data_IF_059181211089
#
_entry.id   IF_059181211089
#
_cell.length_a   1.000
_cell.length_b   1.000
_cell.length_c   1.000
_cell.angle_alpha   90.00
_cell.angle_beta   90.00
_cell.angle_gamma   90.00
#
_symmetry.space_group_name_H-M   'P 1'
#
loop_
_entity.id
_entity.type
_entity.pdbx_description
1 polymer ?
#
# COMPACT_ATOMS: atom_id res chain seq x y z
N UNK A 1 -38.78 32.02 20.55
CA UNK A 1 -37.97 33.13 19.99
C UNK A 1 -37.07 33.71 19.65
N UNK A 2 -36.60 33.96 18.42
CA UNK A 2 -36.90 34.58 17.71
C UNK A 2 -35.78 35.81 17.74
N UNK A 3 -35.46 36.15 16.19
CA UNK A 3 -34.42 37.10 15.55
C UNK A 3 -33.23 38.07 16.71
N UNK A 4 -32.12 38.24 16.01
CA UNK A 4 -31.38 38.71 14.55
C UNK A 4 -29.98 38.91 15.00
N UNK A 5 -29.29 38.59 13.66
CA UNK A 5 -29.26 38.65 11.94
C UNK A 5 -28.85 39.86 10.95
N UNK A 6 -27.47 39.60 10.73
CA UNK A 6 -27.08 40.25 9.41
C UNK A 6 -26.77 41.97 9.92
N UNK A 7 -24.97 42.20 9.13
CA UNK A 7 -24.65 42.91 7.75
C UNK A 7 -23.05 43.16 8.08
N UNK A 8 -22.17 42.72 7.05
CA UNK A 8 -22.21 43.40 5.67
C UNK A 8 -21.49 44.65 5.45
N UNK A 9 -20.52 44.64 5.04
CA UNK A 9 -20.31 46.05 4.05
C UNK A 9 -19.64 45.85 2.37
N UNK A 10 -19.88 46.67 1.63
CA UNK A 10 -19.37 46.59 0.47
C UNK A 10 -17.69 47.39 -0.13
N UNK A 11 -17.46 47.32 -1.38
CA UNK A 11 -16.58 48.06 -2.40
C UNK A 11 -17.17 49.75 -2.27
N UNK A 12 -16.18 50.44 -2.25
CA UNK A 12 -16.02 51.61 -2.85
C UNK A 12 -14.45 52.01 -3.47
N UNK A 13 -14.70 52.93 -4.48
CA UNK A 13 -13.42 53.34 -5.40
C UNK A 13 -12.85 54.78 -5.50
N UNK A 14 -12.16 55.09 -6.60
CA UNK A 14 -11.37 56.34 -6.67
C UNK A 14 -10.58 57.40 -5.43
N UNK A 15 -10.06 58.67 -5.36
CA UNK A 15 -9.00 58.70 -6.23
C UNK A 15 -7.77 59.45 -5.63
N UNK A 16 -6.92 60.39 -6.13
CA UNK A 16 -5.99 60.53 -7.24
C UNK A 16 -4.79 60.44 -6.79
N UNK A 17 -3.60 61.08 -7.59
CA UNK A 17 -2.12 61.85 -7.98
C UNK A 17 -1.28 60.97 -8.14
N UNK A 18 -0.33 60.91 -9.04
CA UNK A 18 0.37 61.84 -9.64
C UNK A 18 1.57 62.24 -9.07
N UNK A 19 3.16 62.38 -9.53
CA UNK A 19 3.66 62.22 -10.35
C UNK A 19 5.41 61.72 -9.87
N UNK A 20 5.91 61.18 -10.76
CA UNK A 20 6.28 61.37 -12.35
C UNK A 20 7.12 60.00 -13.09
N UNK A 21 7.85 60.13 -14.16
CA UNK A 21 8.69 59.44 -15.03
C UNK A 21 9.31 58.85 -14.38
N UNK A 22 10.46 57.77 -14.87
CA UNK A 22 10.03 56.79 -16.02
C UNK A 22 10.26 55.48 -16.59
N UNK A 23 10.36 54.76 -17.05
CA UNK A 23 10.53 54.71 -18.52
C UNK A 23 9.97 53.67 -19.51
N UNK A 24 10.06 53.92 -21.19
CA UNK A 24 9.49 53.33 -21.87
C UNK A 24 10.16 51.17 -21.51
N UNK A 25 9.41 50.59 -22.48
CA UNK A 25 8.87 50.39 -23.41
C UNK A 25 7.63 49.54 -23.58
N UNK A 26 6.29 50.09 -24.76
CA UNK A 26 5.19 49.21 -24.65
C UNK A 26 5.25 48.23 -26.36
N UNK A 27 4.60 47.63 -26.69
CA UNK A 27 3.23 47.10 -27.37
C UNK A 27 3.11 45.85 -26.77
N UNK A 28 1.46 45.08 -26.66
CA UNK A 28 0.37 45.92 -26.62
C UNK A 28 -0.22 45.52 -28.62
N UNK A 29 -1.57 45.24 -28.34
CA UNK A 29 -2.88 44.17 -29.32
C UNK A 29 -2.41 43.05 -29.39
N UNK A 30 -3.76 42.31 -29.07
CA UNK A 30 -5.23 43.19 -29.37
C UNK A 30 -6.51 42.10 -28.58
N UNK A 31 -7.21 42.34 -27.69
CA UNK A 31 -8.87 41.54 -27.32
C UNK A 31 -9.59 41.63 -28.46
N UNK A 32 -9.86 40.48 -29.24
CA UNK A 32 -10.79 40.41 -30.30
C UNK A 32 -11.37 38.89 -29.36
N UNK A 33 -13.07 39.20 -29.05
CA UNK A 33 -13.86 38.02 -29.01
C UNK A 33 -14.23 37.58 -30.01
N UNK A 34 -13.98 36.20 -30.12
CA UNK A 34 -14.75 35.43 -31.32
C UNK A 34 -15.26 34.08 -30.35
N UNK A 35 -16.12 33.92 -30.60
CA UNK A 35 -16.99 32.38 -30.13
C UNK A 35 -16.72 31.34 -30.79
N UNK A 36 -16.05 30.68 -30.48
CA UNK A 36 -15.81 28.80 -31.23
C UNK A 36 -15.78 28.27 -29.98
N UNK A 37 -16.68 26.78 -30.44
CA UNK A 37 -17.00 25.39 -29.64
C UNK A 37 -15.20 25.10 -30.13
N UNK A 38 -14.44 25.06 -28.51
CA UNK A 38 -13.13 24.12 -28.80
C UNK A 38 -13.64 22.94 -27.68
N UNK A 39 -13.70 21.49 -28.65
CA UNK A 39 -13.65 20.50 -27.85
C UNK A 39 -12.33 20.39 -27.52
N UNK A 40 -12.42 19.99 -25.93
CA UNK A 40 -10.85 20.32 -24.69
C UNK A 40 -10.60 18.53 -25.16
N UNK A 41 -10.11 18.03 -26.39
CA UNK A 41 -9.48 17.25 -25.87
C UNK A 41 -7.88 17.28 -25.74
N UNK A 42 -7.69 17.55 -24.52
CA UNK A 42 -6.40 17.80 -23.83
C UNK A 42 -5.94 16.12 -24.20
N UNK A 43 -5.18 16.04 -25.28
CA UNK A 43 -4.18 14.68 -25.20
C UNK A 43 -3.22 15.05 -24.11
N UNK A 44 -3.43 14.57 -22.93
CA UNK A 44 -2.26 14.58 -21.91
C UNK A 44 -1.22 12.88 -21.95
N UNK A 45 0.12 14.31 -22.03
CA UNK A 45 1.03 13.29 -22.79
C UNK A 45 1.80 12.27 -21.70
N UNK A 46 1.04 11.34 -21.50
CA UNK A 46 1.96 10.10 -20.40
C UNK A 46 3.69 9.63 -20.85
N UNK A 47 3.86 10.27 -21.87
CA UNK A 47 5.18 9.75 -22.40
C UNK A 47 6.72 10.33 -21.70
N UNK A 48 6.03 11.79 -21.36
CA UNK A 48 7.05 12.06 -20.68
C UNK A 48 7.49 12.53 -18.88
N UNK A 49 6.65 11.34 -17.79
CA UNK A 49 5.87 10.85 -16.98
C UNK A 49 7.56 10.09 -16.37
N UNK A 50 8.33 11.00 -15.21
CA UNK A 50 9.50 10.13 -15.20
C UNK A 50 8.53 9.73 -13.87
N UNK A 51 9.26 8.48 -13.77
CA UNK A 51 8.58 7.82 -12.48
C UNK A 51 10.09 7.55 -11.09
N UNK A 52 9.77 8.16 -10.26
CA UNK A 52 10.80 7.96 -8.88
C UNK A 52 10.18 6.72 -8.70
N UNK A 53 11.46 5.95 -8.06
CA UNK A 53 11.39 4.72 -7.31
C UNK A 53 10.87 5.24 -6.32
N UNK A 54 9.57 3.73 -6.16
CA UNK A 54 9.15 4.19 -4.29
C UNK A 54 10.55 3.04 -3.61
N UNK A 55 10.84 2.48 -4.42
CA UNK A 55 11.50 0.95 -3.86
C UNK A 55 12.54 0.11 -4.76
N UNK A 56 13.98 0.95 -5.01
CA UNK A 56 14.80 0.39 -5.79
C UNK A 56 15.25 -0.64 -4.27
N UNK A 57 15.59 -2.03 -4.70
CA UNK A 57 15.86 -2.68 -3.64
C UNK A 57 17.30 -3.81 -4.27
N UNK A 58 18.07 -3.11 -3.84
CA UNK A 58 19.92 -3.34 -3.94
C UNK A 58 20.46 -3.42 -2.39
N UNK A 59 21.68 -4.21 -2.08
CA UNK A 59 22.17 -3.76 -0.72
C UNK A 59 22.84 -2.19 -0.11
N UNK A 60 23.12 -1.67 -1.33
CA UNK A 60 23.17 0.39 -1.12
C UNK A 60 21.39 0.70 -0.48
N UNK A 61 20.60 0.36 -1.31
CA UNK A 61 19.22 1.20 -1.21
C UNK A 61 18.54 0.68 0.17
N UNK A 62 18.43 -0.72 0.12
CA UNK A 62 18.27 -1.71 1.57
C UNK A 62 18.34 -0.69 2.74
N UNK A 63 19.25 -0.52 2.94
CA UNK A 63 20.33 0.64 3.49
C UNK A 63 19.88 2.01 4.37
N UNK A 64 20.00 3.02 3.08
CA UNK A 64 18.72 3.84 2.63
C UNK A 64 17.72 3.74 2.96
N UNK A 65 16.83 2.58 2.92
CA UNK A 65 15.86 2.56 3.24
C UNK A 65 15.36 2.38 4.66
N UNK A 66 16.24 1.23 5.18
CA UNK A 66 15.83 1.05 6.55
C UNK A 66 16.45 2.38 7.85
N UNK A 67 17.47 3.77 6.95
CA UNK A 67 17.28 4.79 7.73
C UNK A 67 15.86 5.69 7.84
N UNK A 68 14.90 5.37 9.01
CA UNK A 68 13.52 5.82 9.14
C UNK A 68 13.93 7.20 8.31
N UNK A 69 14.51 8.10 8.97
CA UNK A 69 14.34 9.55 8.82
C UNK A 69 14.60 10.05 7.25
N UNK A 70 15.74 9.22 6.13
CA UNK A 70 15.85 9.63 4.67
C UNK A 70 14.52 9.19 3.91
N UNK A 71 14.42 8.05 4.36
CA UNK A 71 13.12 7.86 3.11
C UNK A 71 11.73 8.73 3.36
N UNK A 72 11.42 9.27 4.64
CA UNK A 72 10.14 10.23 4.47
C UNK A 72 10.82 12.02 4.01
N UNK A 73 11.89 11.84 4.08
CA UNK A 73 12.16 13.32 3.80
C UNK A 73 12.50 13.45 1.87
N UNK A 74 13.40 12.12 1.57
CA UNK A 74 13.18 11.57 0.06
C UNK A 74 11.70 11.77 -1.04
N UNK A 75 10.70 11.69 -0.10
CA UNK A 75 9.28 11.58 -0.93
C UNK A 75 8.41 13.35 -1.03
N UNK A 76 8.94 13.98 0.08
CA UNK A 76 8.84 15.15 -0.23
C UNK A 76 9.32 16.13 -1.43
N UNK A 77 10.81 15.45 -2.01
CA UNK A 77 11.53 16.89 -2.93
C UNK A 77 11.84 16.21 -4.29
N UNK A 78 10.58 15.36 -4.13
CA UNK A 78 10.41 14.57 -5.91
C UNK A 78 11.07 14.84 -7.01
N UNK A 79 11.35 15.99 -7.57
CA UNK A 79 11.30 16.00 -8.18
C UNK A 79 13.23 16.39 -9.33
N UNK A 80 14.03 16.13 -8.09
CA UNK A 80 15.55 16.01 -8.88
C UNK A 80 16.05 14.79 -8.71
N UNK A 81 15.77 13.70 -9.35
CA UNK A 81 16.55 12.29 -8.89
C UNK A 81 17.72 12.20 -9.93
N UNK A 82 18.05 13.17 -10.88
CA UNK A 82 19.71 12.65 -11.57
C UNK A 82 20.60 12.98 -10.88
N UNK A 83 21.03 13.86 -9.68
CA UNK A 83 22.27 14.03 -9.19
C UNK A 83 22.18 13.91 -8.11
N UNK A 84 20.95 12.96 -6.79
CA UNK A 84 21.04 12.85 -5.78
C UNK A 84 21.84 11.32 -5.36
N UNK A 85 21.84 10.89 -6.49
CA UNK A 85 23.02 9.20 -6.39
C UNK A 85 24.29 9.45 -5.87
N UNK A 86 24.82 10.62 -6.74
CA UNK A 86 26.26 10.92 -6.75
C UNK A 86 26.71 11.46 -5.26
N UNK A 87 25.86 11.66 -4.20
CA UNK A 87 26.44 12.34 -3.16
C UNK A 87 25.77 11.64 -2.23
N UNK A 88 25.12 10.96 -2.22
CA UNK A 88 25.01 9.80 -0.76
C UNK A 88 25.38 8.49 -0.97
N UNK A 89 26.25 7.76 -2.38
CA UNK A 89 27.08 6.60 -2.26
C UNK A 89 28.45 7.25 -1.50
N UNK A 90 28.87 8.43 -1.66
CA UNK A 90 29.73 8.60 -0.74
C UNK A 90 29.85 8.37 0.77
N UNK A 91 28.48 8.10 1.46
CA UNK A 91 28.29 7.92 2.94
C UNK A 91 28.08 6.58 3.56
N UNK A 92 28.00 5.74 2.69
CA UNK A 92 27.69 4.22 2.59
C UNK A 92 28.60 3.39 3.18
N UNK A 93 30.39 4.54 2.51
CA UNK A 93 31.31 3.43 3.03
C UNK A 93 31.32 3.66 4.11
N UNK A 94 32.23 1.91 4.49
CA UNK A 94 31.86 1.54 6.03
C UNK A 94 31.01 1.44 6.87
N UNK A 95 29.65 0.21 6.28
CA UNK A 95 29.32 -0.42 7.20
C UNK A 95 30.27 -1.02 8.22
N UNK A 96 30.68 -0.90 9.14
CA UNK A 96 31.81 -1.64 10.26
C UNK A 96 30.95 -2.88 10.31
N UNK A 97 32.40 -3.76 10.55
CA UNK A 97 32.16 -5.20 10.76
C UNK A 97 31.45 -5.19 12.43
N UNK A 98 30.49 -6.13 12.37
CA UNK A 98 29.69 -5.98 13.35
C UNK A 98 29.91 -6.64 15.05
N UNK A 99 30.29 -5.61 15.59
CA UNK A 99 31.19 -6.35 17.10
C UNK A 99 30.30 -7.53 17.46
N UNK A 100 29.33 -7.50 17.91
CA UNK A 100 28.56 -8.30 18.25
C UNK A 100 27.35 -9.40 17.46
N UNK A 101 27.63 -10.55 17.90
CA UNK A 101 26.32 -11.40 17.16
C UNK A 101 25.19 -11.46 17.68
N UNK A 102 24.13 -11.01 17.09
CA UNK A 102 22.88 -11.23 17.58
C UNK A 102 21.63 -12.52 17.46
N UNK A 103 21.24 -13.31 18.75
CA UNK A 103 20.68 -14.48 18.54
C UNK A 103 18.96 -14.07 18.80
N UNK A 104 18.47 -14.62 17.77
CA UNK A 104 16.57 -14.80 18.04
C UNK A 104 16.20 -15.41 18.31
N UNK A 105 15.32 -15.80 19.10
CA UNK A 105 14.24 -16.74 19.57
C UNK A 105 12.68 -16.66 18.93
N UNK A 106 12.65 -17.67 18.48
CA UNK A 106 11.01 -17.65 18.13
C UNK A 106 10.44 -18.54 19.40
N UNK A 107 10.38 -17.20 20.31
CA UNK A 107 9.34 -17.49 21.54
C UNK A 107 7.90 -18.19 21.57
N UNK A 108 7.00 -17.13 20.99
CA UNK A 108 5.47 -17.90 20.94
C UNK A 108 5.34 -18.68 19.56
N UNK A 109 5.15 -19.48 18.88
CA UNK A 109 4.09 -19.81 17.19
C UNK A 109 3.52 -18.87 16.83
N UNK A 110 3.77 -18.87 15.50
CA UNK A 110 2.78 -18.10 14.78
C UNK A 110 1.36 -19.33 14.22
N UNK A 111 0.63 -18.89 14.75
CA UNK A 111 -0.81 -19.30 14.69
C UNK A 111 -0.71 -21.05 14.83
N UNK A 112 -0.16 -21.23 16.03
CA UNK A 112 0.34 -22.75 16.09
C UNK A 112 1.24 -23.09 15.71
N UNK A 113 1.65 -22.84 14.64
CA UNK A 113 2.95 -22.94 13.89
C UNK A 113 4.67 -22.42 14.46
N UNK A 114 5.18 -23.51 14.25
CA UNK A 114 7.15 -23.30 14.17
C UNK A 114 7.53 -22.30 12.91
N UNK A 115 7.24 -21.48 12.45
CA UNK A 115 6.87 -20.42 11.57
C UNK A 115 8.45 -20.26 10.81
N UNK A 116 9.73 -20.00 11.46
CA UNK A 116 10.79 -20.44 11.12
C UNK A 116 11.92 -21.32 11.21
N UNK A 117 11.45 -22.01 12.38
CA UNK A 117 12.55 -23.19 12.92
C UNK A 117 12.71 -24.05 11.60
N UNK A 118 12.24 -23.99 10.68
CA UNK A 118 12.64 -25.53 9.28
C UNK A 118 13.64 -24.13 8.66
N UNK A 119 13.42 -23.10 8.24
CA UNK A 119 14.35 -22.66 7.49
C UNK A 119 15.60 -21.91 7.97
N UNK A 120 16.53 -22.23 6.95
CA UNK A 120 17.98 -21.41 7.69
C UNK A 120 18.16 -20.35 7.26
N UNK A 121 19.34 -20.01 8.00
CA UNK A 121 19.64 -18.15 7.89
C UNK A 121 19.23 -17.80 6.65
N UNK A 122 19.89 -18.02 5.48
CA UNK A 122 19.39 -16.81 4.35
C UNK A 122 18.12 -17.03 4.00
N UNK A 123 17.01 -18.17 4.04
CA UNK A 123 15.91 -18.14 4.15
C UNK A 123 15.13 -17.23 5.09
N UNK A 124 15.53 -17.12 5.94
CA UNK A 124 15.15 -16.06 7.24
C UNK A 124 15.84 -14.97 7.45
N UNK A 125 16.00 -14.55 7.09
CA UNK A 125 16.68 -12.70 6.45
C UNK A 125 17.65 -12.43 5.60
N UNK A 126 17.44 -13.34 4.23
CA UNK A 126 17.77 -12.92 2.83
C UNK A 126 19.52 -12.99 2.56
N UNK A 127 19.63 -13.30 1.34
CA UNK A 127 20.68 -12.82 0.55
C UNK A 127 21.59 -11.39 0.84
N UNK A 128 20.23 -10.59 0.07
CA UNK A 128 20.29 -9.37 -0.19
C UNK A 128 20.54 -8.23 1.48
N UNK A 129 20.60 -8.57 2.49
CA UNK A 129 20.25 -8.26 3.68
C UNK A 129 22.05 -7.87 4.00
N UNK A 130 22.10 -6.73 4.38
CA UNK A 130 23.36 -6.15 4.71
C UNK A 130 23.86 -6.57 5.90
N UNK A 131 23.34 -6.90 6.56
CA UNK A 131 24.31 -7.47 8.10
C UNK A 131 23.95 -8.98 8.31
N UNK A 132 24.68 -9.92 8.52
CA UNK A 132 24.81 -11.23 8.55
C UNK A 132 25.23 -12.16 9.78
N UNK A 133 25.02 -11.03 10.85
CA UNK A 133 25.43 -11.17 12.14
C UNK A 133 24.31 -11.92 13.10
N UNK A 134 23.06 -11.85 12.49
CA UNK A 134 21.78 -12.27 13.09
C UNK A 134 21.38 -13.48 12.71
N UNK A 135 21.18 -14.21 14.36
CA UNK A 135 21.09 -15.92 14.01
C UNK A 135 20.12 -15.95 14.59
N UNK A 136 18.66 -16.93 13.93
CA UNK A 136 17.92 -17.40 14.51
C UNK A 136 17.61 -18.57 14.95
N UNK A 137 16.74 -19.01 15.87
CA UNK A 137 17.01 -20.26 16.54
C UNK A 137 15.61 -20.74 16.89
N UNK A 138 15.05 -21.31 17.83
CA UNK A 138 13.30 -21.85 18.03
C UNK A 138 13.41 -22.58 19.35
N UNK A 139 15.03 -23.22 19.99
CA UNK A 139 15.21 -23.08 21.40
C UNK A 139 15.43 -22.75 22.37
N UNK A 140 14.38 -22.91 23.08
CA UNK A 140 13.51 -21.86 24.11
C UNK A 140 15.01 -22.00 24.93
N UNK A 141 15.60 -22.93 25.65
CA UNK A 141 16.75 -23.27 26.38
C UNK A 141 18.01 -22.08 26.47
N UNK A 142 17.99 -21.11 25.21
CA UNK A 142 18.96 -20.20 24.83
C UNK A 142 17.80 -18.99 25.20
N UNK A 143 16.61 -18.77 25.20
CA UNK A 143 16.45 -17.57 25.49
C UNK A 143 16.51 -16.73 26.78
N UNK A 144 17.68 -17.05 27.53
CA UNK A 144 17.96 -16.15 28.45
C UNK A 144 19.65 -15.48 28.23
N UNK A 145 20.01 -16.13 26.97
CA UNK A 145 21.22 -15.85 26.31
C UNK A 145 20.71 -14.75 25.12
N UNK A 146 19.45 -14.79 24.69
CA UNK A 146 19.12 -14.63 23.21
C UNK A 146 18.90 -12.85 23.57
N UNK A 147 19.31 -11.83 22.27
CA UNK A 147 19.39 -10.89 22.33
C UNK A 147 18.11 -10.39 21.99
N UNK A 148 17.23 -11.30 21.15
CA UNK A 148 15.96 -10.69 21.15
C UNK A 148 14.75 -11.94 21.06
N UNK A 149 13.46 -11.61 21.70
CA UNK A 149 12.64 -12.88 22.01
C UNK A 149 11.73 -12.41 21.38
N UNK A 150 10.78 -13.03 20.37
CA UNK A 150 9.94 -13.12 19.21
C UNK A 150 8.95 -13.55 19.84
N UNK A 151 7.64 -12.57 19.77
CA UNK A 151 6.33 -12.87 20.17
C UNK A 151 4.95 -12.85 18.81
N UNK A 152 4.36 -13.82 18.57
CA UNK A 152 3.78 -13.72 17.94
C UNK A 152 2.30 -13.16 18.74
N UNK A 153 1.54 -11.93 18.27
CA UNK A 153 0.72 -11.88 19.32
C UNK A 153 -0.18 -12.23 19.62
N UNK A 154 -1.13 -13.21 18.44
CA UNK A 154 -2.18 -14.20 18.87
C UNK A 154 -1.76 -15.44 19.36
N UNK A 155 -0.59 -15.71 19.89
CA UNK A 155 0.16 -16.78 20.41
C UNK A 155 0.52 -16.51 21.86
N UNK A 156 0.50 -14.97 21.98
CA UNK A 156 1.40 -14.48 23.58
C UNK A 156 -0.03 -14.55 24.53
N UNK A 157 0.14 -15.77 25.76
CA UNK A 157 -0.92 -15.65 26.42
C UNK A 157 0.03 -15.91 27.86
N UNK A 158 -0.71 -15.41 28.83
CA UNK A 158 -0.10 -15.57 30.28
C UNK A 158 0.91 -16.83 30.90
N UNK A 159 0.12 -17.94 29.53
CA UNK A 159 0.90 -19.44 29.47
C UNK A 159 2.81 -19.82 28.67
N UNK A 160 2.01 -18.77 27.46
CA UNK A 160 3.02 -19.06 26.59
C UNK A 160 4.39 -17.92 26.66
N UNK A 161 4.21 -16.67 27.37
CA UNK A 161 5.37 -16.14 27.79
C UNK A 161 6.22 -16.93 28.83
N UNK A 162 7.34 -15.80 28.77
CA UNK A 162 8.60 -16.55 29.76
C UNK A 162 7.67 -16.44 31.46
N UNK A 163 8.04 -17.50 31.87
CA UNK A 163 7.50 -17.56 33.46
C UNK A 163 7.85 -16.75 34.47
N UNK A 164 7.24 -16.42 35.62
CA UNK A 164 7.93 -15.41 36.21
C UNK A 164 8.61 -15.72 36.85
N UNK A 165 9.98 -16.70 36.94
CA UNK A 165 11.24 -16.96 37.17
C UNK A 165 12.26 -16.88 36.14
N UNK A 166 12.10 -16.47 35.00
CA UNK A 166 13.07 -16.29 33.77
C UNK A 166 13.12 -14.38 34.15
N UNK A 167 14.47 -14.36 34.24
CA UNK A 167 15.34 -13.20 34.52
C UNK A 167 15.95 -12.24 32.80
N UNK A 168 14.94 -11.45 32.46
CA UNK A 168 15.11 -11.01 31.48
C UNK A 168 16.24 -10.14 31.40
N UNK A 169 17.42 -10.22 30.41
CA UNK A 169 18.80 -9.22 30.63
C UNK A 169 18.23 -7.70 30.27
N UNK A 170 18.67 -6.88 30.49
CA UNK A 170 18.75 -5.01 30.43
C UNK A 170 18.95 -5.05 29.09
N UNK A 171 19.81 -5.85 28.24
CA UNK A 171 20.00 -5.51 26.73
C UNK A 171 19.15 -6.02 26.16
N UNK A 172 18.29 -7.25 26.29
CA UNK A 172 17.30 -8.20 25.23
C UNK A 172 16.14 -7.35 24.99
N UNK A 173 15.99 -7.37 23.98
CA UNK A 173 14.61 -6.88 23.41
C UNK A 173 13.53 -8.09 23.10
N UNK A 174 12.11 -7.20 23.37
CA UNK A 174 11.30 -8.34 23.56
C UNK A 174 10.27 -7.56 22.31
N UNK A 175 10.06 -8.17 21.30
CA UNK A 175 9.10 -7.75 20.03
C UNK A 175 8.02 -8.62 19.65
N UNK A 176 7.15 -7.90 19.65
CA UNK A 176 5.95 -7.92 19.23
C UNK A 176 4.91 -7.88 17.92
N UNK A 177 5.14 -8.91 17.49
CA UNK A 177 4.48 -8.94 16.22
C UNK A 177 3.17 -9.21 15.63
N UNK A 178 2.55 -8.38 14.74
CA UNK A 178 1.26 -7.70 14.78
C UNK A 178 0.45 -7.19 13.34
N UNK A 179 -0.02 -7.88 12.80
CA UNK A 179 -0.46 -7.36 11.23
C UNK A 179 -1.74 -7.11 11.39
N UNK A 180 -2.68 -6.70 12.27
CA UNK A 180 -4.15 -6.44 12.33
C UNK A 180 -3.95 -5.73 13.19
N UNK A 181 -5.69 -4.22 12.75
CA UNK A 181 -5.83 -3.21 13.50
C UNK A 181 -6.92 -3.92 14.32
N UNK A 182 -6.96 -2.77 15.17
CA UNK A 182 -8.21 -2.61 16.47
C UNK A 182 -8.40 -4.33 17.29
N UNK A 183 -7.54 -5.58 16.94
CA UNK A 183 -7.58 -6.71 17.94
C UNK A 183 -7.52 -6.58 19.38
N UNK A 184 -8.62 -6.45 20.04
CA UNK A 184 -8.47 -6.82 21.84
C UNK A 184 -8.06 -8.18 22.14
N UNK A 185 -6.88 -8.11 23.20
CA UNK A 185 -6.70 -9.20 23.81
C UNK A 185 -7.79 -9.34 25.29
N UNK A 186 -8.14 -10.62 25.85
CA UNK A 186 -8.74 -10.77 27.19
C UNK A 186 -7.70 -10.62 28.52
N UNK A 187 -6.42 -9.64 27.89
CA UNK A 187 -5.55 -9.98 28.64
C UNK A 187 -4.35 -8.62 28.43
N UNK A 188 -3.76 -8.03 29.36
CA UNK A 188 -2.99 -6.72 29.45
C UNK A 188 -1.42 -6.90 28.82
N UNK A 189 -0.95 -6.51 27.62
CA UNK A 189 0.16 -6.35 27.28
C UNK A 189 1.29 -5.82 27.72
N UNK A 190 0.93 -4.68 28.63
CA UNK A 190 1.57 -3.51 29.01
C UNK A 190 2.59 -4.30 30.29
N UNK A 191 2.02 -5.40 31.26
CA UNK A 191 3.03 -5.96 32.07
C UNK A 191 3.61 -6.63 31.78
N UNK A 192 4.39 -7.08 30.66
CA UNK A 192 5.39 -7.21 29.82
C UNK A 192 6.19 -6.66 29.21
N UNK A 193 6.42 -5.37 29.15
CA UNK A 193 7.11 -3.97 28.86
C UNK A 193 7.89 -4.23 27.50
N UNK A 194 7.41 -4.83 26.61
CA UNK A 194 7.79 -5.22 25.13
C UNK A 194 8.71 -4.04 24.77
N UNK A 195 9.59 -4.27 23.78
CA UNK A 195 10.52 -3.58 23.67
C UNK A 195 10.28 -2.55 22.27
N UNK A 196 10.06 -3.99 21.10
CA UNK A 196 9.58 -3.46 19.87
C UNK A 196 8.53 -3.61 19.48
N UNK A 197 7.91 -3.65 17.92
CA UNK A 197 6.87 -3.90 17.28
C UNK A 197 7.20 -4.08 16.21
N UNK A 198 6.65 -4.94 15.29
CA UNK A 198 6.32 -5.33 13.77
C UNK A 198 5.32 -5.76 13.75
N UNK A 199 4.34 -4.73 12.50
CA UNK A 199 3.63 -4.52 11.97
C UNK A 199 3.07 -3.73 10.74
N UNK A 200 2.22 -3.63 10.10
CA UNK A 200 1.89 -2.76 8.46
C UNK A 200 1.87 -1.54 9.57
N UNK A 201 2.12 -0.84 10.09
CA UNK A 201 2.39 0.49 10.46
C UNK A 201 3.89 1.49 10.60
N UNK A 202 4.43 1.86 9.41
CA UNK A 202 5.35 3.04 9.67
C UNK A 202 5.91 3.43 10.63
N UNK A 203 5.17 3.37 11.86
CA UNK A 203 5.56 3.51 13.13
C UNK A 203 6.32 2.58 14.00
N UNK A 204 6.04 1.37 13.72
CA UNK A 204 6.71 0.15 14.38
C UNK A 204 8.28 0.27 14.53
N UNK A 205 9.02 -0.53 14.77
CA UNK A 205 10.47 -0.73 14.85
C UNK A 205 10.80 -1.63 13.42
N UNK A 206 10.19 -2.41 12.43
CA UNK A 206 9.77 -2.82 11.69
C UNK A 206 8.53 -3.33 10.94
N UNK A 207 8.60 -2.73 9.74
CA UNK A 207 6.97 -2.78 8.98
C UNK A 207 7.66 -3.03 7.27
N UNK A 208 8.41 -3.46 7.05
CA UNK A 208 8.61 -3.10 5.82
C UNK A 208 8.32 -4.81 5.20
N UNK A 209 7.30 -4.64 3.96
CA UNK A 209 6.64 -5.72 3.44
C UNK A 209 5.59 -6.29 4.35
N UNK A 210 4.99 -5.52 5.11
CA UNK A 210 3.96 -5.96 6.11
C UNK A 210 3.10 -7.40 5.13
N UNK A 211 2.43 -6.70 4.01
CA UNK A 211 1.69 -7.31 3.24
C UNK A 211 2.00 -7.26 1.63
N UNK A 212 2.63 -6.51 1.10
CA UNK A 212 3.66 -6.26 -0.09
C UNK A 212 4.49 -5.15 -0.48
N UNK A 213 5.50 -5.36 -1.09
CA UNK A 213 6.22 -4.32 -1.29
C UNK A 213 6.24 -4.07 -3.24
N UNK A 214 6.74 -3.14 -3.83
CA UNK A 214 7.07 -2.86 -5.28
C UNK A 214 9.19 -3.75 -4.74
N UNK A 215 9.40 -4.19 -6.35
CA UNK A 215 10.63 -4.22 -6.74
C UNK A 215 11.03 -3.99 -7.51
N UNK A 216 12.19 -2.99 -7.81
CA UNK A 216 12.96 -3.03 -9.35
C UNK A 216 13.30 -4.27 -9.93
N UNK A 217 13.15 -4.41 -11.11
CA UNK A 217 13.95 -5.36 -11.65
C UNK A 217 15.28 -5.40 -12.28
N UNK A 218 16.02 -6.43 -12.17
CA UNK A 218 17.37 -6.35 -12.80
C UNK A 218 17.62 -6.30 -14.30
N UNK A 219 16.41 -6.53 -15.17
CA UNK A 219 16.33 -5.46 -16.35
C UNK A 219 14.92 -4.98 -16.36
N UNK A 220 14.96 -3.42 -16.89
CA UNK A 220 13.74 -3.30 -17.36
C UNK A 220 12.98 -4.06 -18.68
N UNK A 221 11.78 -3.75 -18.94
CA UNK A 221 11.23 -4.30 -20.21
C UNK A 221 11.73 -2.72 -21.22
N UNK A 222 11.57 -3.03 -22.61
CA UNK A 222 12.13 -2.35 -23.73
C UNK A 222 10.12 -1.69 -23.85
N UNK A 223 10.25 -0.55 -24.53
CA UNK A 223 9.18 -0.14 -24.46
C UNK A 223 8.18 -0.73 -25.11
N UNK A 224 9.02 -1.84 -26.43
CA UNK A 224 8.08 -2.63 -27.44
C UNK A 224 8.05 -3.59 -26.47
N UNK A 225 8.47 -4.47 -25.65
CA UNK A 225 7.89 -5.82 -24.86
C UNK A 225 7.02 -5.35 -24.12
N UNK A 226 7.42 -4.08 -23.41
CA UNK A 226 5.81 -3.40 -22.23
C UNK A 226 4.51 -3.20 -23.00
N UNK A 227 4.92 -2.50 -24.12
CA UNK A 227 3.68 -1.95 -25.21
C UNK A 227 3.15 -3.50 -25.63
N UNK A 228 3.41 -4.33 -25.97
CA UNK A 228 2.82 -5.48 -26.99
C UNK A 228 1.81 -6.14 -25.85
N UNK A 229 2.72 -6.06 -24.88
CA UNK A 229 2.09 -7.26 -23.12
C UNK A 229 1.19 -5.98 -22.83
N UNK A 230 1.32 -5.01 -22.75
CA UNK A 230 0.26 -4.44 -22.06
C UNK A 230 -1.89 -4.27 -23.18
N UNK A 231 -1.28 -4.50 -24.58
CA UNK A 231 -2.29 -4.53 -25.40
C UNK A 231 -2.77 -6.20 -25.06
N UNK A 232 -2.23 -7.15 -24.86
CA UNK A 232 -2.43 -8.11 -24.93
C UNK A 232 -3.15 -8.32 -24.25
N UNK A 233 -2.98 -7.89 -22.53
CA UNK A 233 -3.93 -8.07 -21.18
C UNK A 233 -4.68 -7.36 -21.35
N UNK A 234 -4.97 -5.98 -22.01
CA UNK A 234 -6.30 -4.98 -22.69
C UNK A 234 -7.33 -5.52 -23.19
N UNK A 235 -7.00 -6.09 -24.47
CA UNK A 235 -7.85 -6.97 -25.49
C UNK A 235 -8.16 -8.42 -24.84
N UNK A 236 -7.34 -8.61 -23.36
CA UNK A 236 -8.13 -10.23 -23.13
C UNK A 236 -8.80 -10.36 -21.77
N UNK A 237 -9.19 -8.75 -20.98
CA UNK A 237 -9.44 -8.93 -20.25
C UNK A 237 -11.38 -8.45 -20.28
N UNK A 238 -12.06 -8.74 -19.46
CA UNK A 238 -13.66 -8.79 -19.20
C UNK A 238 -13.97 -7.04 -18.35
N UNK A 239 -14.30 -6.57 -19.20
CA UNK A 239 -14.58 -4.95 -18.90
C UNK A 239 -15.70 -4.59 -17.11
N UNK A 240 -14.95 -5.16 -16.13
CA UNK A 240 -15.93 -5.28 -15.20
C UNK A 240 -14.71 -5.14 -13.80
N UNK A 241 -14.92 -5.31 -12.79
CA UNK A 241 -14.40 -5.15 -11.28
C UNK A 241 -14.88 -6.71 -10.37
N UNK A 242 -13.82 -7.02 -9.67
CA UNK A 242 -13.61 -8.44 -8.89
C UNK A 242 -13.58 -8.08 -7.35
N UNK A 243 -14.10 -8.74 -6.48
CA UNK A 243 -14.42 -8.43 -4.99
C UNK A 243 -14.29 -10.14 -4.44
N UNK A 244 -13.27 -10.56 -3.83
CA UNK A 244 -13.21 -11.71 -3.05
C UNK A 244 -13.52 -10.89 -1.63
N UNK A 245 -14.27 -11.43 -0.98
CA UNK A 245 -15.33 -10.96 0.52
C UNK A 245 -15.70 -12.03 1.31
N UNK A 246 -15.09 -12.32 2.65
CA UNK A 246 -15.68 -13.19 3.29
C UNK A 246 -16.22 -12.63 4.99
N UNK A 247 -15.54 -11.62 4.92
CA UNK A 247 -16.01 -10.97 6.34
C UNK A 247 -17.04 -9.55 6.22
N UNK A 248 -18.42 -10.13 6.52
CA UNK A 248 -19.55 -9.08 6.00
C UNK A 248 -19.99 -8.12 7.17
N UNK A 249 -18.98 -8.35 8.44
CA UNK A 249 -19.29 -7.04 9.55
C UNK A 249 -18.88 -5.54 9.13
N UNK A 250 -17.66 -5.74 8.16
CA UNK A 250 -17.06 -4.68 7.57
C UNK A 250 -18.22 -3.70 6.78
N UNK A 251 -19.23 -2.81 7.63
CA UNK A 251 -19.98 -1.84 7.13
C UNK A 251 -19.70 -1.25 6.38
N UNK A 252 -18.30 0.18 6.16
CA UNK A 252 -18.27 0.71 6.06
C UNK A 252 -18.03 0.31 4.25
N UNK A 253 -17.28 -0.45 4.09
CA UNK A 253 -16.68 -0.99 2.58
C UNK A 253 -17.90 -1.69 2.36
N UNK A 254 -18.62 -2.45 2.82
CA UNK A 254 -20.23 -2.55 2.04
C UNK A 254 -21.09 -1.45 1.16
N UNK A 255 -21.09 -0.83 2.28
CA UNK A 255 -21.84 0.16 2.07
C UNK A 255 -21.73 1.18 0.63
N UNK A 256 -19.80 1.57 0.68
CA UNK A 256 -19.55 1.80 -0.73
C UNK A 256 -19.16 1.00 -1.81
N UNK A 257 -19.36 -0.28 -1.33
CA UNK A 257 -19.79 -1.50 -2.38
C UNK A 257 -21.02 -1.30 -3.14
N UNK A 258 -22.06 -1.34 -2.12
CA UNK A 258 -23.65 -1.57 -3.32
C UNK A 258 -23.47 -0.23 -3.64
N UNK A 259 -23.27 1.20 -3.52
CA UNK A 259 -23.25 2.51 -4.03
C UNK A 259 -22.61 2.52 -5.50
N UNK A 260 -21.24 2.15 -5.42
CA UNK A 260 -20.86 1.52 -6.88
C UNK A 260 -21.01 0.53 -7.67
N UNK A 261 -21.59 -0.63 -7.39
CA UNK A 261 -22.29 -1.33 -7.95
C UNK A 261 -23.83 -1.23 -8.69
N UNK A 262 -24.17 0.31 -8.23
CA UNK A 262 -25.32 1.02 -8.97
C UNK A 262 -24.82 1.23 -10.44
N UNK A 263 -23.54 1.68 -10.08
CA UNK A 263 -23.07 2.24 -11.61
C UNK A 263 -21.85 1.65 -12.54
N UNK A 264 -21.35 0.78 -11.72
CA UNK A 264 -20.03 -0.30 -12.52
C UNK A 264 -20.49 -1.83 -12.41
N UNK A 265 -19.99 -2.79 -13.39
CA UNK A 265 -20.14 -4.11 -13.24
C UNK A 265 -19.23 -4.62 -12.17
N UNK A 266 -19.74 -5.21 -11.11
CA UNK A 266 -18.93 -5.80 -9.60
C UNK A 266 -18.91 -7.52 -9.62
N UNK A 267 -18.03 -8.12 -9.84
CA UNK A 267 -18.56 -9.51 -10.11
C UNK A 267 -17.81 -10.02 -8.52
N UNK A 268 -18.60 -10.46 -7.02
CA UNK A 268 -18.31 -10.91 -6.20
C UNK A 268 -18.14 -12.42 -5.87
N UNK A 269 -17.38 -12.80 -4.98
CA UNK A 269 -17.00 -14.41 -4.27
C UNK A 269 -17.01 -14.31 -3.16
N UNK A 270 -17.08 -15.63 -2.31
CA UNK A 270 -16.80 -15.62 -1.08
C UNK A 270 -18.04 -15.53 -0.22
N UNK A 271 -18.04 -15.73 1.16
CA UNK A 271 -19.14 -15.63 2.31
C UNK A 271 -20.19 -14.25 2.04
N UNK A 272 -19.86 -13.57 1.66
CA UNK A 272 -20.83 -12.35 1.52
C UNK A 272 -21.71 -12.34 -0.14
N UNK A 273 -21.50 -13.21 -1.18
CA UNK A 273 -22.42 -13.22 -2.12
C UNK A 273 -23.53 -12.93 -2.23
N UNK A 274 -23.97 -13.52 -1.32
CA UNK A 274 -25.87 -13.42 -0.78
C UNK A 274 -25.87 -11.69 -1.22
N UNK A 275 -25.39 -10.84 -0.71
CA UNK A 275 -25.22 -9.06 -0.86
C UNK A 275 -25.48 -8.88 -1.88
N UNK A 276 -24.80 -9.71 -3.37
CA UNK A 276 -25.42 -9.55 -4.35
C UNK A 276 -26.50 -10.05 -5.15
N UNK A 277 -27.11 -11.18 -4.67
CA UNK A 277 -28.83 -11.32 -5.22
C UNK A 277 -29.71 -10.46 -4.36
N UNK A 278 -29.23 -9.94 -3.16
CA UNK A 278 -30.02 -9.07 -2.43
C UNK A 278 -30.47 -7.79 -3.04
N UNK A 279 -29.51 -6.78 -4.25
CA UNK A 279 -29.71 -5.98 -4.90
C UNK A 279 -30.19 -5.74 -6.19
N UNK A 280 -31.07 -4.47 -6.43
CA UNK A 280 -31.36 -4.52 -8.00
C UNK A 280 -30.42 -4.93 -9.05
N UNK A 281 -30.98 -5.85 -10.34
CA UNK A 281 -30.11 -5.81 -10.91
C UNK A 281 -29.69 -4.38 -11.76
N UNK A 282 -28.45 -4.23 -12.19
CA UNK A 282 -27.68 -3.04 -12.68
C UNK A 282 -28.90 -2.56 -13.84
N UNK A 283 -29.49 -1.38 -14.01
CA UNK A 283 -30.31 -0.76 -15.50
C UNK A 283 -29.88 -1.36 -16.60
N UNK A 284 -30.17 -2.64 -17.23
CA UNK A 284 -29.92 -3.42 -18.43
C UNK A 284 -29.92 -2.40 -19.65
N UNK A 285 -30.59 -1.17 -19.80
CA UNK A 285 -30.46 -0.23 -20.57
C UNK A 285 -29.30 1.05 -20.70
N UNK A 286 -29.76 0.89 -19.65
CA UNK A 286 -28.49 2.32 -19.14
C UNK A 286 -26.77 1.44 -19.31
N UNK A 287 -26.42 0.11 -18.99
CA UNK A 287 -25.48 -0.82 -18.87
C UNK A 287 -25.00 -0.81 -20.46
N UNK A 288 -26.21 -1.49 -20.99
CA UNK A 288 -26.06 -1.42 -21.94
C UNK A 288 -25.80 -0.79 -22.95
N UNK A 289 -25.97 0.45 -23.03
CA UNK A 289 -25.05 2.06 -23.63
C UNK A 289 -23.93 2.12 -23.36
N UNK A 290 -23.73 1.71 -22.25
CA UNK A 290 -22.07 2.64 -22.02
C UNK A 290 -21.02 1.10 -22.05
N UNK A 291 -21.82 -0.07 -21.80
CA UNK A 291 -20.30 -1.46 -22.63
C UNK A 291 -20.75 -1.80 -24.06
N UNK A 292 -22.03 -1.29 -25.16
CA UNK A 292 -21.95 -1.36 -26.16
C UNK A 292 -20.44 -0.79 -26.71
N UNK A 293 -20.01 0.28 -26.48
CA UNK A 293 -19.10 1.04 -27.14
C UNK A 293 -17.68 0.40 -27.07
N UNK A 294 -17.78 -0.91 -25.65
CA UNK A 294 -16.08 -1.29 -25.36
C UNK A 294 -16.22 -2.68 -25.98
N UNK A 295 -16.93 -2.77 -26.99
CA UNK A 295 -16.71 -4.20 -28.20
C UNK A 295 -16.03 -5.51 -27.52
N UNK A 296 -16.00 -6.16 -26.29
CA UNK A 296 -15.12 -7.04 -25.57
C UNK A 296 -16.51 -7.75 -24.56
N UNK A 297 -16.49 -8.41 -24.38
CA UNK A 297 -17.65 -9.65 -23.49
C UNK A 297 -17.60 -9.39 -21.99
N UNK A 298 -18.72 -9.01 -21.94
CA UNK A 298 -19.08 -9.06 -20.32
C UNK A 298 -19.48 -10.46 -20.21
N UNK A 299 -18.85 -11.48 -19.28
CA UNK A 299 -19.14 -12.96 -19.17
C UNK A 299 -20.28 -12.59 -18.07
N UNK A 300 -21.53 -13.20 -18.08
CA UNK A 300 -22.31 -13.14 -17.12
C UNK A 300 -21.97 -13.48 -15.97
N UNK A 301 -22.12 -13.51 -14.32
CA UNK A 301 -21.26 -13.77 -13.41
C UNK A 301 -21.36 -15.10 -12.90
N UNK A 302 -20.77 -15.63 -13.13
CA UNK A 302 -20.13 -17.44 -12.77
C UNK A 302 -21.41 -17.77 -11.31
N UNK A 303 -21.82 -18.47 -12.07
CA UNK A 303 -22.83 -18.66 -10.45
C UNK A 303 -22.11 -19.75 -9.94
N UNK A 304 -21.31 -20.04 -9.72
CA UNK A 304 -19.90 -21.05 -8.82
C UNK A 304 -19.83 -20.04 -7.32
N UNK A 305 -20.65 -20.97 -6.50
CA UNK A 305 -20.70 -20.64 -5.07
C UNK A 305 -19.32 -21.54 -4.71
N UNK A 306 -18.25 -22.02 -5.36
CA UNK A 306 -17.02 -23.04 -5.18
C UNK A 306 -16.09 -21.96 -5.25
N UNK A 307 -15.85 -20.95 -5.74
CA UNK A 307 -14.92 -19.87 -6.29
C UNK A 307 -14.15 -19.34 -5.07
N UNK A 308 -13.65 -20.46 -4.14
CA UNK A 308 -12.96 -19.82 -2.93
C UNK A 308 -11.55 -18.65 -2.96
N UNK A 309 -11.65 -18.06 -1.92
CA UNK A 309 -10.34 -17.88 -2.12
C UNK A 309 -8.69 -18.82 -1.66
N UNK A 310 -7.80 -18.01 -2.43
CA UNK A 310 -6.88 -19.38 -2.51
C UNK A 310 -6.82 -20.62 -3.46
N UNK A 311 -8.01 -20.24 -4.20
CA UNK A 311 -8.46 -21.65 -5.51
C UNK A 311 -7.97 -20.82 -6.30
N UNK A 312 -7.48 -21.95 -7.84
CA UNK A 312 -7.33 -22.14 -8.93
C UNK A 312 -8.43 -21.33 -9.70
N UNK A 313 -9.62 -21.33 -9.42
CA UNK A 313 -10.92 -20.47 -9.30
C UNK A 313 -10.92 -18.78 -8.94
N UNK A 314 -10.15 -18.27 -8.12
CA UNK A 314 -9.76 -17.30 -7.67
C UNK A 314 -8.70 -16.72 -8.67
N UNK A 315 -7.45 -17.61 -8.96
CA UNK A 315 -6.14 -17.29 -9.61
C UNK A 315 -6.38 -16.85 -11.15
N UNK A 316 -7.92 -17.90 -11.94
CA UNK A 316 -8.25 -17.50 -13.04
C UNK A 316 -9.10 -15.82 -13.22
N UNK A 317 -9.90 -15.48 -12.13
CA UNK A 317 -10.91 -14.64 -11.92
C UNK A 317 -10.08 -13.34 -11.79
N UNK A 318 -8.90 -13.47 -11.13
CA UNK A 318 -8.02 -12.63 -11.03
C UNK A 318 -7.17 -11.67 -12.48
N UNK A 319 -6.66 -12.53 -13.20
CA UNK A 319 -6.24 -12.87 -14.60
C UNK A 319 -7.31 -12.36 -15.62
N UNK A 320 -8.27 -12.22 -15.46
CA UNK A 320 -9.39 -12.31 -16.89
C UNK A 320 -10.36 -10.81 -15.88
N UNK A 321 -10.34 -10.24 -14.95
CA UNK A 321 -10.77 -8.86 -14.95
C UNK A 321 -10.08 -7.70 -15.10
N UNK A 322 -10.17 -6.41 -14.91
CA UNK A 322 -9.78 -5.41 -15.26
C UNK A 322 -9.41 -4.24 -14.03
N UNK A 323 -10.21 -4.62 -12.66
CA UNK A 323 -9.72 -4.24 -11.84
C UNK A 323 -10.48 -5.13 -10.53
N UNK A 324 -9.46 -4.72 -9.63
CA UNK A 324 -10.25 -5.43 -8.12
C UNK A 324 -10.07 -4.64 -7.05
N UNK A 325 -11.11 -4.62 -6.07
CA UNK A 325 -11.80 -4.15 -5.35
C UNK A 325 -10.94 -4.84 -4.06
N UNK A 326 -10.16 -3.81 -3.71
CA UNK A 326 -8.65 -3.82 -2.80
C UNK A 326 -9.52 -2.75 -1.61
N UNK A 327 -10.42 -3.47 -1.05
CA UNK A 327 -11.07 -2.91 -0.06
C UNK A 327 -11.06 -3.60 1.49
N UNK A 328 -10.51 -2.81 2.47
CA UNK A 328 -9.97 -3.28 3.14
C UNK A 328 -11.40 -3.41 4.67
N UNK A 329 -11.02 -4.33 5.80
CA UNK A 329 -11.81 -4.68 6.60
C UNK A 329 -12.19 -3.35 7.49
N UNK A 330 -11.36 -2.46 7.61
CA UNK A 330 -11.13 -1.54 8.49
C UNK A 330 -10.19 0.05 7.91
N UNK A 331 -10.07 1.13 8.41
CA UNK A 331 -10.07 1.79 7.26
C UNK A 331 -8.70 2.79 8.50
N UNK A 332 -7.39 2.22 8.51
CA UNK A 332 -6.46 2.40 9.68
C UNK A 332 -5.15 3.48 8.56
N UNK A 333 -4.92 4.06 9.34
CA UNK A 333 -2.86 4.42 8.91
C UNK A 333 -2.42 3.32 8.23
N UNK A 334 -1.67 3.84 7.18
CA UNK A 334 -1.06 2.40 6.91
C UNK A 334 -1.54 0.96 6.23
N UNK A 335 -2.70 0.76 6.87
CA UNK A 335 -2.99 -0.72 6.40
C UNK A 335 -3.93 -0.42 4.93
N UNK A 336 -2.99 -1.67 4.49
CA UNK A 336 -2.70 -2.06 3.23
C UNK A 336 -2.83 -3.02 2.62
N UNK A 337 -3.25 -3.97 2.43
CA UNK A 337 -3.12 -5.59 2.86
C UNK A 337 -2.62 -6.15 1.42
N UNK A 338 -2.92 -8.25 1.54
CA UNK A 338 -2.61 -9.14 0.13
C UNK A 338 -3.85 -8.61 -0.73
N UNK A 339 -4.72 -7.67 -0.36
CA UNK A 339 -5.99 -7.41 -1.17
C UNK A 339 -5.19 -6.41 -2.37
N UNK A 340 -4.43 -5.48 -2.17
CA UNK A 340 -3.85 -5.03 -2.79
C UNK A 340 -3.06 -5.59 -3.46
N UNK A 341 -2.17 -5.65 -2.78
CA UNK A 341 -1.11 -6.11 -3.10
C UNK A 341 -1.11 -7.41 -4.58
N UNK A 342 -1.91 -7.95 -4.39
CA UNK A 342 -2.63 -9.39 -5.40
C UNK A 342 -3.07 -8.48 -6.29
N UNK A 343 -3.97 -7.54 -6.25
CA UNK A 343 -4.39 -6.81 -7.62
C UNK A 343 -3.10 -6.34 -8.53
N UNK A 344 -2.48 -5.98 -8.18
CA UNK A 344 -1.11 -5.34 -8.85
C UNK A 344 -0.45 -6.47 -9.20
N UNK A 345 -0.28 -7.41 -8.33
CA UNK A 345 0.67 -9.06 -8.96
C UNK A 345 -0.08 -10.02 -10.35
N UNK A 346 -1.32 -9.41 -10.38
CA UNK A 346 -2.00 -10.32 -11.38
C UNK A 346 -2.45 -8.91 -12.49
N UNK A 347 -2.60 -7.94 -12.45
CA UNK A 347 -2.01 -7.17 -13.67
C UNK A 347 -3.63 -6.43 -13.34
N UNK A 348 -4.34 -6.61 -11.85
CA UNK A 348 -5.17 -5.75 -12.23
C UNK A 348 -5.13 -4.46 -11.40
N UNK A 349 -6.15 -3.33 -11.89
CA UNK A 349 -6.07 -2.04 -10.96
C UNK A 349 -6.60 -2.04 -10.13
N UNK A 350 -5.89 -1.85 -8.76
CA UNK A 350 -6.88 -1.35 -7.01
C UNK A 350 -7.71 -0.62 -7.10
N UNK A 351 -8.92 -0.58 -6.87
CA UNK A 351 -9.93 -0.14 -6.36
C UNK A 351 -9.72 0.17 -4.97
N UNK A 352 -8.81 1.14 -4.27
CA UNK A 352 -8.06 1.06 -3.02
C UNK A 352 -9.38 1.90 -2.01
N UNK A 353 -9.87 1.17 -1.47
CA UNK A 353 -10.51 1.30 -0.32
C UNK A 353 -9.85 0.87 1.09
N UNK A 354 -9.35 1.52 2.50
CA UNK A 354 -8.92 1.36 3.50
C UNK A 354 -8.41 2.45 4.11
N UNK A 355 -6.99 3.05 3.45
CA UNK A 355 -6.13 3.70 4.43
C UNK A 355 -6.50 5.33 4.30
N UNK A 356 -6.35 5.94 5.47
CA UNK A 356 -7.06 7.01 5.78
C UNK A 356 -6.40 8.10 4.74
N UNK A 357 -5.60 7.97 4.19
CA UNK A 357 -4.81 9.00 2.96
C UNK A 357 -4.67 8.39 2.06
N UNK A 358 -4.18 8.98 1.05
CA UNK A 358 -3.41 8.36 -0.26
C UNK A 358 -2.44 8.43 -0.26
N UNK A 359 -1.61 9.40 0.72
CA UNK A 359 0.45 9.51 0.56
C UNK A 359 0.18 8.03 1.45
N UNK A 360 -0.58 7.02 2.46
CA UNK A 360 -0.60 5.68 2.35
C UNK A 360 0.06 4.62 1.83
N UNK A 361 -0.75 5.05 0.78
CA UNK A 361 -0.52 4.26 -0.50
C UNK A 361 0.54 4.38 -1.66
N UNK A 362 0.61 6.20 -2.00
CA UNK A 362 1.72 6.64 -2.36
C UNK A 362 3.18 6.18 -1.93
N UNK A 363 3.56 6.27 -0.79
CA UNK A 363 4.66 5.19 0.16
C UNK A 363 4.89 3.76 -0.59
N UNK A 364 4.55 3.29 -0.61
CA UNK A 364 4.31 1.63 -0.93
C UNK A 364 4.15 1.37 -1.97
N UNK A 365 3.45 2.04 -2.93
CA UNK A 365 2.80 1.33 -4.24
C UNK A 365 3.63 1.72 -5.49
N UNK A 366 3.56 1.05 -6.45
CA UNK A 366 4.11 1.69 -7.73
C UNK A 366 4.24 2.84 -7.97
N UNK A 367 4.06 4.55 -8.80
CA UNK A 367 3.42 5.48 -8.92
C UNK A 367 2.46 4.45 -10.20
N UNK A 368 1.48 5.96 -9.96
CA UNK A 368 -0.18 5.75 -10.58
C UNK A 368 -0.31 4.41 -10.82
N UNK A 369 -0.38 3.22 -9.82
CA UNK A 369 -0.74 1.97 -10.04
C UNK A 369 -2.01 1.63 -9.64
N UNK A 370 -2.84 2.66 -9.12
CA UNK A 370 -3.98 2.50 -8.52
C UNK A 370 -4.96 3.37 -8.32
N UNK A 371 -6.37 3.14 -7.76
CA UNK A 371 -7.34 4.34 -7.87
C UNK A 371 -7.89 4.11 -7.20
N UNK A 372 -8.16 5.27 -6.59
CA UNK A 372 -8.56 5.69 -4.77
C UNK A 372 -9.58 6.24 -4.84
N UNK A 373 -10.52 5.58 -3.99
CA UNK A 373 -11.68 6.06 -3.98
C UNK A 373 -12.34 7.43 -3.42
N UNK A 374 -11.29 8.10 -2.27
CA UNK A 374 -11.39 9.41 -1.95
C UNK A 374 -11.17 10.51 -2.83
N UNK A 375 -10.41 10.18 -4.09
CA UNK A 375 -10.10 11.01 -5.19
C UNK A 375 -11.83 11.43 -6.02
N UNK A 376 -12.45 10.94 -5.77
CA UNK A 376 -13.95 10.62 -6.50
C UNK A 376 -15.18 11.66 -5.30
N UNK A 377 -15.74 12.29 -5.63
CA UNK A 377 -17.33 13.41 -5.12
C UNK A 377 -18.51 11.97 -4.85
N UNK A 378 -18.79 11.06 -5.56
CA UNK A 378 -19.52 10.22 -5.83
C UNK A 378 -18.54 8.75 -5.76
N UNK A 379 -19.59 7.10 -5.44
CA UNK A 379 -19.31 5.89 -6.31
C UNK A 379 -19.44 6.36 -8.04
N UNK A 380 -20.62 7.12 -8.23
CA UNK A 380 -21.03 7.30 -9.36
C UNK A 380 -19.65 7.76 -10.58
N UNK A 381 -19.19 8.60 -9.98
CA UNK A 381 -17.94 9.42 -10.73
C UNK A 381 -16.67 8.42 -10.64
N UNK A 382 -16.46 8.05 -9.64
CA UNK A 382 -15.33 7.09 -9.49
C UNK A 382 -16.16 5.49 -10.74
N UNK A 383 -17.34 5.01 -11.21
CA UNK A 383 -17.84 4.40 -12.15
C UNK A 383 -17.63 5.40 -13.59
N UNK A 384 -17.89 6.03 -13.45
CA UNK A 384 -17.37 6.83 -14.74
C UNK A 384 -15.91 6.72 -15.33
N UNK A 385 -15.20 7.32 -14.03
CA UNK A 385 -13.64 7.12 -14.44
C UNK A 385 -13.32 5.94 -15.02
N UNK A 386 -13.88 4.86 -14.15
CA UNK A 386 -13.81 2.98 -14.38
C UNK A 386 -14.20 3.02 -16.02
N UNK A 387 -15.10 3.76 -16.75
CA UNK A 387 -15.76 3.22 -17.44
C UNK A 387 -14.53 3.88 -18.82
N UNK A 388 -13.84 5.23 -18.38
CA UNK A 388 -12.90 5.91 -18.92
C UNK A 388 -11.45 4.83 -19.55
N UNK A 389 -11.41 4.15 -18.17
CA UNK A 389 -10.32 3.47 -18.38
C UNK A 389 -10.53 2.24 -19.30
N UNK A 390 -11.45 1.38 -19.22
CA UNK A 390 -11.87 -0.09 -19.72
C UNK A 390 -12.10 0.72 -21.75
N UNK A 391 -12.51 1.71 -21.66
CA UNK A 391 -13.04 2.34 -23.14
C UNK A 391 -11.25 2.59 -24.14
N UNK A 392 -10.55 3.24 -23.17
CA UNK A 392 -9.32 3.85 -23.16
C UNK A 392 -7.89 2.79 -22.93
N UNK A 393 -7.48 2.18 -23.84
CA UNK A 393 -6.02 1.59 -24.08
C UNK A 393 -4.72 2.38 -23.30
N UNK A 394 -4.75 3.55 -23.44
CA UNK A 394 -3.59 4.78 -23.54
C UNK A 394 -3.88 4.81 -21.59
N UNK A 395 -4.71 5.03 -21.15
CA UNK A 395 -5.27 5.07 -19.85
C UNK A 395 -5.10 4.04 -19.39
N UNK A 396 -5.36 2.73 -19.54
CA UNK A 396 -5.44 1.52 -18.61
C UNK A 396 -3.44 1.33 -18.63
N UNK A 397 -3.29 1.59 -20.01
CA UNK A 397 -1.58 1.30 -20.20
C UNK A 397 -0.81 2.88 -18.91
N UNK A 398 -1.07 3.54 -18.95
CA UNK A 398 -0.74 4.60 -17.78
C UNK A 398 -0.71 3.96 -16.06
N UNK A 399 -1.80 3.40 -16.12
CA UNK A 399 -2.24 2.64 -14.76
C UNK A 399 -0.95 1.13 -14.72
N UNK A 400 -0.38 0.72 -15.88
CA UNK A 400 0.67 -0.14 -15.92
C UNK A 400 2.28 0.42 -16.20
N UNK A 401 2.01 1.17 -16.34
CA UNK A 401 3.30 1.84 -16.37
C UNK A 401 5.10 1.36 -16.07
N UNK A 402 4.27 1.61 -14.72
CA UNK A 402 4.83 1.06 -13.74
C UNK A 402 5.87 -0.38 -13.67
N UNK A 403 5.37 -1.21 -14.82
CA UNK A 403 5.38 -2.92 -15.04
C UNK A 403 6.64 -2.97 -15.56
N UNK A 404 6.86 -1.82 -16.68
CA UNK A 404 8.05 -1.34 -17.27
C UNK A 404 9.37 -1.66 -16.13
N UNK A 405 9.28 -1.01 -15.09
CA UNK A 405 10.65 -0.92 -14.37
C UNK A 405 10.46 -2.26 -12.97
N UNK A 406 9.18 -2.33 -12.31
CA UNK A 406 8.81 -3.00 -11.16
C UNK A 406 8.30 -4.27 -11.38
N UNK A 407 8.39 -5.20 -10.66
CA UNK A 407 7.40 -5.73 -10.31
C UNK A 407 6.74 -6.00 -8.73
N UNK A 408 5.49 -6.42 -8.08
CA UNK A 408 5.00 -6.56 -6.89
C UNK A 408 5.96 -8.09 -6.28
N UNK A 409 6.23 -7.83 -5.25
CA UNK A 409 6.17 -9.11 -4.23
C UNK A 409 4.88 -8.95 -3.05
N UNK A 410 4.30 -10.17 -2.90
CA UNK A 410 3.46 -10.18 -1.93
C UNK A 410 2.90 -11.14 -1.19
N UNK A 411 3.61 -12.43 -1.34
CA UNK A 411 3.39 -13.18 -0.16
C UNK A 411 4.45 -13.32 0.63
N UNK A 412 3.55 -14.09 1.67
CA UNK A 412 4.18 -13.77 3.10
C UNK A 412 5.55 -14.44 3.24
N UNK A 413 6.20 -15.25 2.24
CA UNK A 413 7.37 -16.12 2.45
C UNK A 413 8.50 -15.49 1.32
N UNK A 414 7.57 -14.58 0.73
CA UNK A 414 8.60 -13.54 -0.21
C UNK A 414 9.08 -12.32 0.74
N UNK A 415 8.20 -11.90 1.48
CA UNK A 415 8.50 -10.75 1.91
C UNK A 415 9.02 -10.67 3.58
N UNK A 416 8.66 -11.89 4.61
CA UNK A 416 9.40 -12.06 5.88
C UNK A 416 10.72 -12.04 5.65
N UNK A 417 11.54 -11.80 5.05
CA UNK A 417 13.22 -11.57 4.92
C UNK A 417 13.59 -10.48 5.06
N UNK A 418 12.61 -9.45 4.64
CA UNK A 418 12.73 -8.17 4.34
C UNK A 418 12.38 -7.54 6.41
N UNK A 419 11.40 -8.00 6.77
CA UNK A 419 11.20 -7.54 8.17
C UNK A 419 12.55 -7.97 8.87
N UNK A 420 12.84 -9.53 9.07
CA UNK A 420 13.50 -9.82 9.56
C UNK A 420 15.27 -9.65 9.36
N UNK A 421 15.12 -9.04 8.21
CA UNK A 421 16.50 -8.38 7.77
C UNK A 421 16.52 -6.50 8.50
N UNK A 422 15.41 -6.09 8.09
CA UNK A 422 14.86 -4.94 8.90
C UNK A 422 15.34 -4.73 10.87
N UNK A 423 14.57 -5.55 11.48
CA UNK A 423 14.94 -6.40 12.19
C UNK A 423 16.69 -6.24 12.80
N UNK A 424 16.97 -7.04 12.23
CA UNK A 424 18.49 -7.33 12.52
C UNK A 424 19.44 -5.75 11.97
N UNK A 425 18.92 -5.12 11.25
CA UNK A 425 19.49 -3.90 10.80
C UNK A 425 18.93 -3.00 12.44
N UNK A 426 17.98 -2.88 12.51
CA UNK A 426 17.54 -1.88 13.91
C UNK A 426 18.42 -2.62 15.23
N UNK A 427 18.81 -4.21 15.44
CA UNK A 427 19.47 -4.51 16.63
C UNK A 427 21.09 -3.80 16.09
N UNK A 428 21.64 -3.38 15.21
CA UNK A 428 23.26 -3.11 14.53
C UNK A 428 23.27 -1.60 14.46
N UNK A 429 21.94 -0.78 14.66
CA UNK A 429 21.78 0.61 14.58
C UNK A 429 21.40 1.22 15.46
N UNK A 430 20.30 0.41 16.25
CA UNK A 430 19.66 1.77 17.22
C UNK A 430 20.46 1.36 18.70
N UNK A 431 20.42 2.20 19.16
CA UNK A 431 20.69 2.36 20.74
C UNK A 431 19.48 1.92 22.11
N UNK A 432 18.14 2.21 20.70
CA UNK A 432 17.18 2.39 22.05
C UNK A 432 16.34 1.39 22.24
N UNK A 433 16.59 1.11 23.58
CA UNK A 433 16.20 -0.28 24.38
C UNK A 433 14.98 0.07 25.76
N UNK A 434 13.86 1.42 24.95
CA UNK A 434 13.03 1.21 25.69
C UNK A 434 12.02 0.98 25.47
N UNK A 435 10.69 0.39 26.17
CA UNK A 435 9.64 0.09 26.00
C UNK A 435 8.01 0.74 25.73
N UNK A 436 7.25 0.23 25.38
CA UNK A 436 5.90 0.70 25.14
C UNK A 436 5.67 1.14 26.16
N UNK A 437 5.04 2.26 26.28
CA UNK A 437 4.36 2.51 27.93
C UNK A 437 2.72 2.00 27.88
N UNK A 438 2.46 2.22 26.48
CA UNK A 438 0.92 1.49 26.06
C UNK A 438 0.91 0.66 24.68
N UNK A 439 1.34 -0.44 24.93
CA UNK A 439 1.59 -1.49 23.57
C UNK A 439 -0.05 -1.64 22.59
N UNK A 440 -1.23 -1.55 23.27
CA UNK A 440 -2.34 -1.77 23.29
C UNK A 440 -2.75 -0.69 22.62
N UNK A 441 -2.77 0.98 23.31
CA UNK A 441 -2.45 2.41 22.28
C UNK A 441 -2.32 1.99 21.06
N UNK A 442 -0.86 1.53 20.50
CA UNK A 442 -0.09 1.73 19.57
C UNK A 442 -0.84 0.94 18.46
N UNK A 443 -1.62 0.08 18.58
CA UNK A 443 -2.44 -1.31 17.80
C UNK A 443 -3.89 -0.92 17.85
N UNK A 444 -4.55 0.02 18.70
CA UNK A 444 -5.51 0.53 18.31
C UNK A 444 -6.01 2.16 18.19
N UNK A 445 -5.04 2.85 17.96
CA UNK A 445 -5.26 4.24 17.74
C UNK A 445 -4.86 4.29 15.98
N UNK A 446 -4.80 3.30 15.49
CA UNK A 446 -4.56 3.42 13.84
C UNK A 446 -5.48 4.03 13.30
N UNK A 447 -6.78 3.81 13.75
CA UNK A 447 -8.20 3.33 13.08
C UNK A 447 -9.04 4.31 13.98
#
# INVERSE_FOLDING_TARGET
>A
MVKLCKRRYKRCCYTLFILILSTIGILVFTSSSSSSSSNINDEFDYSTVIYPSPFDINRTNLLIYFNKKDFLALNEDNISLSKHHKTIDNNIRHINEPNENFLFIEYTSFFGNKKFCTKNQIEIFGDECPYKNCFYSCNHSLASQAHLLLFHKYDTTPDTIPPKNFTRNSSQIWLLWHDEPNFFHGYDLNIYKFNWTTSYVFDAEASIGAYGMTILRKKSLSNEEFNNYISQEFSARYHQALWFVTNCGAKRRLNYFRELREYFPIQVFGSCVQLNESLPSLNAQQLSKKLILSKQIYKKPLESTNCNRWSSCEEEQVKLNMFYLAFESQNCKDYITEKFWRALKYGLIPIALGSLSKEHYRRIAPPNSFIYTNDFSTAKDLAEHMYDVINNEKLFRFYHQWRQYYYTGYTASELEKYRLCEICHRLNTMKRRQHYPDIKAFFTQQC
#
